data_IF_236568777745
#
_entry.id   IF_236568777745
#
_cell.length_a   1.000
_cell.length_b   1.000
_cell.length_c   1.000
_cell.angle_alpha   90.00
_cell.angle_beta   90.00
_cell.angle_gamma   90.00
#
_symmetry.space_group_name_H-M   'P 1'
#
loop_
_entity.id
_entity.type
_entity.pdbx_description
1 polymer ?
#
# COMPACT_ATOMS: atom_id res chain seq x y z
N UNK A 1 16.49 -12.34 -18.38
CA UNK A 1 15.05 -12.19 -18.50
C UNK A 1 14.50 -10.85 -17.69
N UNK A 2 14.75 -9.76 -18.42
CA UNK A 2 14.44 -8.54 -17.57
C UNK A 2 12.88 -8.23 -17.78
N UNK A 3 11.51 -8.46 -16.76
CA UNK A 3 10.61 -7.86 -16.58
C UNK A 3 11.02 -5.95 -15.89
N UNK A 4 10.75 -5.34 -16.85
CA UNK A 4 10.63 -4.02 -16.28
C UNK A 4 9.49 -3.94 -16.17
N UNK A 5 8.85 -4.05 -14.98
CA UNK A 5 7.67 -4.10 -14.59
C UNK A 5 7.86 -2.41 -13.79
N UNK A 6 6.59 -1.79 -15.19
CA UNK A 6 6.45 -0.32 -15.10
C UNK A 6 5.30 -0.05 -13.96
N UNK A 7 5.18 0.74 -13.11
CA UNK A 7 4.14 1.50 -12.50
C UNK A 7 2.84 0.94 -13.35
N UNK A 8 2.43 0.82 -14.55
CA UNK A 8 1.42 1.01 -15.52
C UNK A 8 0.85 -0.44 -15.17
N UNK A 9 1.79 -1.45 -15.12
CA UNK A 9 1.42 -2.98 -14.87
C UNK A 9 1.08 -3.11 -13.66
N UNK A 10 1.08 -2.74 -12.15
CA UNK A 10 0.54 -2.51 -11.01
C UNK A 10 -1.20 -2.20 -11.02
N UNK A 11 -1.32 -1.33 -11.99
CA UNK A 11 -2.68 -0.03 -12.25
C UNK A 11 -3.57 -1.04 -12.79
N UNK A 12 -3.37 -2.10 -13.45
CA UNK A 12 -4.27 -2.65 -14.05
C UNK A 12 -4.77 -4.40 -13.53
N UNK A 13 -3.88 -4.90 -12.45
CA UNK A 13 -4.16 -5.41 -11.22
C UNK A 13 -5.20 -5.56 -10.69
N UNK A 14 -5.98 -6.73 -10.04
CA UNK A 14 -7.02 -6.55 -9.24
C UNK A 14 -6.53 -7.71 -7.71
N UNK A 15 -7.08 -6.94 -6.89
CA UNK A 15 -6.49 -8.07 -5.62
C UNK A 15 -7.61 -8.13 -4.98
N UNK A 16 -8.05 -9.44 -5.69
CA UNK A 16 -9.35 -9.76 -5.18
C UNK A 16 -9.11 -11.24 -3.94
N UNK A 17 -7.99 -12.11 -4.46
CA UNK A 17 -7.94 -12.90 -3.84
C UNK A 17 -6.23 -13.04 -3.20
N UNK A 18 -5.99 -13.97 -2.43
CA UNK A 18 -4.73 -14.37 -1.90
C UNK A 18 -3.31 -14.56 -3.12
N UNK A 19 -4.04 -15.05 -3.71
CA UNK A 19 -2.98 -15.56 -4.88
C UNK A 19 -2.86 -13.98 -6.15
N UNK A 20 -3.56 -13.34 -6.27
CA UNK A 20 -3.31 -11.38 -6.84
C UNK A 20 -2.31 -10.89 -6.02
N UNK A 21 -2.80 -10.92 -4.62
CA UNK A 21 -1.99 -10.17 -3.56
C UNK A 21 -0.29 -10.26 -3.77
N UNK A 22 -0.01 -11.83 -4.23
CA UNK A 22 1.15 -12.27 -3.73
C UNK A 22 1.63 -11.82 -5.63
N UNK A 23 1.03 -11.87 -6.35
CA UNK A 23 1.53 -11.54 -7.52
C UNK A 23 1.59 -10.29 -7.92
N UNK A 24 1.10 -9.17 -7.13
CA UNK A 24 0.82 -8.12 -7.23
C UNK A 24 2.26 -6.97 -6.23
N UNK A 25 2.40 -8.12 -4.94
CA UNK A 25 3.65 -8.13 -4.17
C UNK A 25 4.85 -8.23 -4.77
N UNK A 26 4.84 -9.33 -5.54
CA UNK A 26 6.17 -9.65 -6.55
C UNK A 26 6.56 -8.26 -7.52
N UNK A 27 5.72 -8.17 -7.95
CA UNK A 27 5.54 -6.65 -8.71
C UNK A 27 5.79 -5.47 -8.54
N UNK A 28 5.62 -5.58 -7.27
CA UNK A 28 5.61 -3.80 -5.98
C UNK A 28 6.80 -4.02 -5.73
N UNK A 29 7.55 -4.89 -4.94
CA UNK A 29 8.72 -5.28 -4.80
C UNK A 29 9.68 -5.13 -6.11
N UNK A 30 9.73 -5.70 -7.13
CA UNK A 30 10.43 -5.17 -8.36
C UNK A 30 10.83 -3.62 -8.08
N UNK A 31 10.10 -2.50 -8.26
CA UNK A 31 10.02 -1.35 -8.00
C UNK A 31 10.47 -0.53 -6.76
N UNK A 32 9.93 -1.63 -5.72
CA UNK A 32 10.28 -1.05 -4.25
C UNK A 32 10.76 -2.06 -3.37
N UNK A 33 11.80 -2.76 -3.78
CA UNK A 33 12.58 -3.82 -2.47
C UNK A 33 12.65 -3.77 -1.11
N UNK A 34 12.76 -2.23 -0.70
CA UNK A 34 13.02 -2.02 0.46
C UNK A 34 11.67 -1.71 1.53
N UNK A 35 10.29 -1.47 0.16
CA UNK A 35 9.39 -0.79 1.45
C UNK A 35 8.78 -1.51 2.24
N UNK A 36 8.25 -3.14 2.24
CA UNK A 36 7.88 -4.50 2.98
C UNK A 36 8.80 -4.28 3.99
N UNK A 37 10.12 -4.50 3.61
CA UNK A 37 11.27 -4.82 5.13
C UNK A 37 11.15 -3.33 5.92
N UNK A 38 11.20 -2.53 5.54
CA UNK A 38 11.32 -0.74 6.01
C UNK A 38 10.27 -0.87 7.10
N UNK A 39 8.84 -0.64 6.40
CA UNK A 39 7.65 -0.79 7.21
C UNK A 39 7.71 -2.31 8.39
N UNK A 40 8.04 -3.29 7.89
CA UNK A 40 7.85 -4.47 8.86
C UNK A 40 8.87 -4.04 10.04
N UNK A 41 10.53 -3.62 9.94
CA UNK A 41 11.22 -2.98 10.92
C UNK A 41 10.59 -2.11 11.63
N UNK A 42 9.73 -1.64 11.44
CA UNK A 42 9.18 -0.25 12.36
C UNK A 42 7.76 -0.81 13.65
N UNK A 43 7.88 -2.28 13.43
CA UNK A 43 7.50 -2.87 14.44
C UNK A 43 6.02 -2.42 15.16
N UNK A 44 5.16 -2.37 13.73
CA UNK A 44 3.73 -2.14 13.93
C UNK A 44 2.67 -2.90 13.81
N UNK A 45 3.28 -4.38 13.40
CA UNK A 45 2.63 -5.15 13.41
C UNK A 45 1.36 -5.36 12.27
N UNK A 46 1.76 -4.50 11.18
CA UNK A 46 0.60 -4.26 10.39
C UNK A 46 -0.30 -6.08 9.23
N UNK A 47 -0.74 -5.82 9.34
CA UNK A 47 -2.39 -6.44 8.58
C UNK A 47 -1.84 -6.58 6.96
N UNK A 48 -2.03 -8.04 6.62
CA UNK A 48 -2.09 -7.89 5.26
C UNK A 48 -2.93 -7.32 4.61
N UNK A 49 -3.85 -6.62 5.06
CA UNK A 49 -4.76 -5.34 4.63
C UNK A 49 -4.05 -4.37 4.48
N UNK A 50 -3.56 -4.13 5.10
CA UNK A 50 -2.82 -2.52 5.54
C UNK A 50 -1.87 -2.69 5.05
N UNK A 51 -0.36 -3.60 4.53
CA UNK A 51 0.47 -3.46 3.56
C UNK A 51 -0.28 -3.23 2.33
N UNK A 52 -1.90 -4.11 2.05
CA UNK A 52 -2.01 -3.83 0.91
C UNK A 52 -2.25 -2.71 0.05
N UNK A 53 -2.95 -1.61 1.44
CA UNK A 53 -3.62 -0.20 1.79
C UNK A 53 -2.24 0.50 1.14
N UNK A 54 -1.23 0.37 2.25
CA UNK A 54 0.14 1.32 2.14
C UNK A 54 0.82 1.15 0.78
N UNK A 55 0.73 -0.40 0.52
CA UNK A 55 1.38 -0.26 -1.20
C UNK A 55 0.85 0.90 -2.42
N UNK A 56 -0.38 0.42 -1.96
CA UNK A 56 -1.58 1.35 -3.11
C UNK A 56 -1.31 2.95 -2.48
N UNK A 57 -1.20 3.30 -1.46
CA UNK A 57 -0.62 4.62 -0.98
C UNK A 57 0.41 4.74 -1.37
N UNK A 58 1.49 4.52 -1.51
CA UNK A 58 3.05 4.68 -2.06
C UNK A 58 3.05 4.97 -3.46
N UNK A 59 2.26 3.99 -4.24
CA UNK A 59 2.31 4.25 -5.13
C UNK A 59 1.52 5.97 -6.00
N UNK A 60 1.26 6.35 -4.80
CA UNK A 60 0.04 7.62 -5.09
C UNK A 60 -1.53 7.37 -6.06
N UNK A 61 -1.71 6.44 -5.33
CA UNK A 61 -3.20 5.94 -6.06
C UNK A 61 -4.22 6.91 -5.42
N UNK A 62 -4.71 7.47 -6.38
CA UNK A 62 -6.51 7.63 -6.06
C UNK A 62 -7.61 7.16 -4.93
N UNK A 63 -8.02 7.47 -3.94
CA UNK A 63 -8.66 6.65 -3.46
C UNK A 63 -9.96 5.81 -4.46
N UNK A 64 -10.40 5.97 -5.49
CA UNK A 64 -10.92 5.46 -6.23
C UNK A 64 -10.47 4.67 -7.27
N UNK A 65 -8.97 4.53 -7.45
CA UNK A 65 -8.46 3.27 -7.97
C UNK A 65 -8.02 2.73 -7.14
N UNK A 66 -7.80 2.92 -5.97
CA UNK A 66 -7.75 2.02 -4.95
C UNK A 66 -8.97 0.99 -4.32
N UNK A 67 -9.94 1.44 -4.64
CA UNK A 67 -11.29 1.29 -4.51
C UNK A 67 -11.63 0.40 -5.54
N UNK A 68 -11.19 0.50 -6.64
CA UNK A 68 -11.30 -0.84 -7.88
C UNK A 68 -10.62 -1.60 -8.18
N UNK A 69 -9.04 -1.22 -7.68
CA UNK A 69 -7.89 -2.43 -7.28
C UNK A 69 -7.78 -3.48 -6.60
N UNK A 70 -8.82 -3.26 -5.14
CA UNK A 70 -9.22 -3.60 -3.98
C UNK A 70 -10.85 -4.72 -3.97
N UNK A 71 -11.08 -4.17 -5.43
CA UNK A 71 -12.92 -4.62 -5.64
C UNK A 71 -13.34 -4.39 -4.10
N UNK A 72 -13.69 -2.82 -3.47
CA UNK A 72 -14.07 -2.31 -2.22
C UNK A 72 -14.62 -1.06 -3.00
N UNK A 73 -15.63 -0.66 -1.95
CA UNK A 73 -16.39 0.40 -2.33
C UNK A 73 -15.19 1.66 -1.72
N UNK A 74 -15.67 2.87 -2.53
CA UNK A 74 -15.15 4.13 -2.07
C UNK A 74 -15.16 4.66 -0.42
N UNK A 75 -16.09 4.61 -0.08
CA UNK A 75 -16.05 4.44 1.69
C UNK A 75 -15.18 3.85 2.15
N UNK A 76 -15.22 2.51 1.67
CA UNK A 76 -14.96 1.22 2.94
C UNK A 76 -12.78 1.73 2.49
N UNK A 77 -12.46 2.65 1.13
CA UNK A 77 -10.82 3.09 1.35
C UNK A 77 -10.88 4.11 2.48
N UNK A 78 -11.83 5.03 2.47
CA UNK A 78 -11.94 5.99 3.45
C UNK A 78 -12.00 5.93 4.68
N UNK A 79 -12.65 4.56 5.06
CA UNK A 79 -12.98 4.17 6.53
C UNK A 79 -10.99 3.48 6.87
N UNK A 80 -10.59 2.85 5.81
CA UNK A 80 -9.51 2.10 6.08
C UNK A 80 -8.67 3.03 6.23
N UNK A 81 -8.31 3.72 5.36
CA UNK A 81 -6.97 4.69 5.60
C UNK A 81 -7.49 5.91 7.06
N UNK A 82 -8.45 5.97 7.37
CA UNK A 82 -8.63 6.85 8.93
C UNK A 82 -8.48 5.80 9.90
N UNK A 83 -8.58 4.41 10.08
CA UNK A 83 -8.50 3.73 11.32
C UNK A 83 -7.08 3.25 10.94
N UNK A 84 -6.18 2.95 9.81
CA UNK A 84 -4.74 2.84 9.85
C UNK A 84 -4.03 4.37 10.30
N UNK A 85 -4.47 5.63 9.43
CA UNK A 85 -4.10 6.49 10.28
C UNK A 85 -3.98 6.37 11.50
N UNK A 86 -5.05 6.68 12.60
CA UNK A 86 -5.08 6.28 13.74
C UNK A 86 -4.86 5.29 14.76
N UNK A 87 -4.05 3.93 14.34
CA UNK A 87 -3.78 3.08 15.05
C UNK A 87 -1.92 3.33 15.21
N UNK A 88 -2.07 4.08 13.41
CA UNK A 88 -0.32 4.51 13.11
C UNK A 88 0.14 5.44 14.53
N UNK A 89 -1.49 6.43 15.26
CA UNK A 89 -1.47 8.03 15.23
C UNK A 89 -0.06 9.18 13.95
N UNK A 90 -0.64 8.84 13.29
CA UNK A 90 -0.42 9.75 12.06
C UNK A 90 -1.34 11.02 12.31
N UNK A 91 -0.45 12.43 12.24
CA UNK A 91 -0.63 13.53 12.36
C UNK A 91 -1.61 13.94 11.77
N UNK A 92 -2.77 14.99 11.35
CA UNK A 92 -3.83 14.96 10.57
C UNK A 92 -3.11 15.76 9.32
N UNK A 93 -2.23 16.77 9.62
CA UNK A 93 -1.56 17.10 7.87
C UNK A 93 -0.65 16.92 7.24
N UNK A 94 0.04 15.53 7.80
CA UNK A 94 0.99 14.39 6.84
C UNK A 94 0.39 13.38 6.53
N UNK A 95 0.73 12.55 4.87
CA UNK A 95 0.31 11.59 4.40
C UNK A 95 0.88 10.42 5.59
N UNK A 96 0.00 9.18 5.40
CA UNK A 96 0.49 8.12 6.21
C UNK A 96 1.72 7.54 5.46
N UNK A 97 2.05 7.48 3.96
CA UNK A 97 3.43 7.43 3.93
C UNK A 97 5.06 8.44 4.17
N UNK A 98 4.68 9.24 4.34
CA UNK A 98 5.56 10.56 4.62
C UNK A 98 5.78 10.23 5.78
N UNK A 99 4.84 10.05 6.46
CA UNK A 99 5.18 9.93 8.06
C UNK A 99 5.87 8.67 8.43
N UNK A 100 5.12 7.35 7.99
CA UNK A 100 6.29 6.31 7.80
C UNK A 100 7.49 6.47 7.14
N UNK A 101 7.78 6.81 6.26
CA UNK A 101 9.40 7.40 5.70
C UNK A 101 10.07 7.94 6.35
N UNK A 102 9.46 9.31 6.84
CA UNK A 102 10.35 10.20 7.66
C UNK A 102 10.97 9.63 8.71
N UNK A 103 10.40 8.80 9.23
CA UNK A 103 11.02 8.29 10.86
C UNK A 103 11.84 7.80 11.08
N UNK A 104 13.41 7.77 10.03
CA UNK A 104 14.44 8.04 10.16
C UNK A 104 15.06 8.61 9.24
N UNK A 105 16.57 9.10 9.14
CA UNK A 105 17.22 9.53 8.59
C UNK A 105 17.99 8.24 7.48
#
# INVERSE_FOLDING_TARGET
MNYHTNKRDLLSLKILTPQDWVTFRQKFNSIYPDFFPLMHSKGYGLTDSEERLLSLEKLNLTSSNIAHILGISLQSVYTARYRLRKRLNVPDKESIIGFLENRYP
#
